data_IF_981927986838
#
_entry.id   IF_981927986838
#
_cell.length_a   1.000
_cell.length_b   1.000
_cell.length_c   1.000
_cell.angle_alpha   90.00
_cell.angle_beta   90.00
_cell.angle_gamma   90.00
#
_symmetry.space_group_name_H-M   'P 1'
#
loop_
_entity.id
_entity.type
_entity.pdbx_description
1 polymer ?
#
# COMPACT_ATOMS: atom_id res chain seq x y z
N UNK A 1 16.48 -22.27 13.74
CA UNK A 1 17.81 -22.39 13.08
C UNK A 1 19.11 -21.33 13.55
N UNK A 2 20.43 -21.28 13.76
CA UNK A 2 20.93 -20.60 14.28
C UNK A 2 21.34 -20.01 12.74
N UNK A 3 22.82 -18.79 12.95
CA UNK A 3 23.19 -17.65 12.34
C UNK A 3 24.53 -18.57 11.73
N UNK A 4 25.06 -19.50 12.20
CA UNK A 4 25.98 -20.40 11.61
C UNK A 4 25.24 -21.63 10.96
N UNK A 5 23.93 -22.41 11.21
CA UNK A 5 23.32 -23.09 10.25
C UNK A 5 22.86 -22.21 8.98
N UNK A 6 22.07 -20.94 8.95
CA UNK A 6 21.99 -20.34 7.93
C UNK A 6 23.11 -19.69 6.66
N UNK A 7 24.54 -19.61 7.26
CA UNK A 7 25.38 -19.05 6.82
C UNK A 7 25.98 -20.56 5.80
N UNK A 8 25.76 -21.81 6.30
CA UNK A 8 25.81 -23.30 5.61
C UNK A 8 25.29 -22.74 4.07
N UNK A 9 24.04 -22.52 4.17
CA UNK A 9 23.19 -22.58 2.76
C UNK A 9 23.87 -21.72 2.36
N UNK A 10 24.63 -20.39 2.76
CA UNK A 10 24.75 -19.18 1.45
C UNK A 10 26.15 -19.69 1.13
N UNK A 11 26.69 -20.08 2.31
CA UNK A 11 28.26 -20.76 1.62
C UNK A 11 27.65 -22.07 0.52
N UNK A 12 26.91 -22.85 0.69
CA UNK A 12 26.72 -23.80 -0.31
C UNK A 12 26.18 -23.29 -1.78
N UNK A 13 25.91 -21.94 -1.20
CA UNK A 13 25.54 -21.59 -2.95
C UNK A 13 26.60 -20.26 -3.35
N UNK A 14 27.22 -19.86 -3.18
CA UNK A 14 28.68 -19.54 -3.30
C UNK A 14 29.61 -20.02 -3.92
N UNK A 15 29.48 -21.68 -4.15
CA UNK A 15 30.06 -22.86 -4.82
C UNK A 15 29.69 -22.92 -6.82
N UNK A 16 28.32 -22.40 -6.91
CA UNK A 16 27.65 -22.21 -7.98
C UNK A 16 27.25 -20.97 -8.51
N UNK A 17 27.98 -19.92 -7.97
CA UNK A 17 27.53 -18.28 -8.86
C UNK A 17 28.64 -17.49 -8.25
N UNK A 18 29.02 -16.70 -8.74
CA UNK A 18 29.94 -15.60 -9.01
C UNK A 18 29.67 -14.15 -9.42
N UNK A 19 30.19 -12.86 -8.53
CA UNK A 19 29.92 -11.96 -8.59
C UNK A 19 31.05 -11.21 -8.01
N UNK A 20 30.79 -9.82 -8.56
CA UNK A 20 31.88 -8.66 -8.32
C UNK A 20 31.70 -8.34 -6.75
N UNK A 21 32.92 -8.84 -5.63
CA UNK A 21 32.83 -8.42 -4.18
C UNK A 21 31.76 -7.07 -4.01
N UNK A 22 31.94 -6.08 -4.70
CA UNK A 22 31.10 -4.27 -4.66
C UNK A 22 29.58 -4.71 -4.43
N UNK A 23 28.77 -6.21 -4.46
CA UNK A 23 27.28 -6.12 -4.61
C UNK A 23 27.14 -7.73 -3.72
N UNK A 24 28.26 -7.90 -2.92
CA UNK A 24 28.21 -8.81 -1.75
C UNK A 24 26.89 -9.00 -0.87
N UNK A 25 27.12 -7.69 -0.45
CA UNK A 25 25.86 -7.18 1.02
C UNK A 25 24.61 -7.34 0.14
N UNK A 26 24.62 -6.90 -1.47
CA UNK A 26 23.03 -6.87 -1.92
C UNK A 26 22.53 -8.77 -2.36
N UNK A 27 23.52 -9.39 -2.71
CA UNK A 27 23.91 -10.67 -3.00
C UNK A 27 23.07 -11.56 -1.77
N UNK A 28 23.84 -11.11 -0.58
CA UNK A 28 23.59 -11.77 1.01
C UNK A 28 22.16 -11.27 1.33
N UNK A 29 21.95 -10.42 0.87
CA UNK A 29 20.31 -9.12 1.30
C UNK A 29 19.41 -10.17 0.41
N UNK A 30 19.73 -10.46 -0.87
CA UNK A 30 19.19 -11.14 -1.52
C UNK A 30 18.69 -12.30 -1.84
N UNK A 31 19.53 -13.19 -1.47
CA UNK A 31 19.45 -14.68 -1.06
C UNK A 31 18.86 -14.91 0.18
N UNK A 32 19.13 -14.04 1.50
CA UNK A 32 18.44 -14.31 2.70
C UNK A 32 17.12 -13.97 2.26
N UNK A 33 16.68 -13.23 1.94
CA UNK A 33 15.17 -12.91 1.27
C UNK A 33 14.69 -14.05 0.60
N UNK A 34 15.09 -14.42 -0.79
CA UNK A 34 14.47 -15.76 -1.42
C UNK A 34 14.29 -16.43 -0.58
N UNK A 35 15.64 -17.02 0.21
CA UNK A 35 15.91 -18.04 1.01
C UNK A 35 14.79 -18.44 1.69
N UNK A 36 14.31 -17.26 2.72
CA UNK A 36 13.29 -17.33 3.88
C UNK A 36 11.90 -17.28 3.32
N UNK A 37 11.77 -16.89 1.94
CA UNK A 37 10.58 -16.58 1.42
C UNK A 37 10.11 -18.42 0.88
N UNK A 38 11.41 -19.23 0.44
CA UNK A 38 11.31 -20.79 -0.19
C UNK A 38 11.01 -21.22 1.28
N UNK A 39 11.93 -21.08 1.95
CA UNK A 39 11.85 -22.06 3.35
C UNK A 39 9.85 -21.96 3.91
N UNK A 40 9.63 -20.70 4.02
CA UNK A 40 8.18 -20.43 4.25
C UNK A 40 6.89 -21.12 3.67
N UNK A 41 7.06 -21.17 2.32
CA UNK A 41 6.39 -22.00 1.35
C UNK A 41 6.20 -23.08 2.02
N UNK A 42 7.86 -24.05 1.84
CA UNK A 42 7.91 -25.33 2.17
C UNK A 42 7.58 -25.86 3.55
N UNK A 43 7.62 -24.91 4.40
CA UNK A 43 6.97 -24.93 5.65
C UNK A 43 5.01 -25.31 6.09
N UNK A 44 4.95 -23.86 5.16
CA UNK A 44 3.25 -24.17 4.78
C UNK A 44 2.87 -25.62 4.07
N UNK A 45 3.27 -25.86 3.45
CA UNK A 45 2.69 -27.35 2.63
C UNK A 45 2.87 -28.19 3.12
N UNK A 46 4.12 -28.22 4.39
CA UNK A 46 4.57 -29.32 5.58
C UNK A 46 3.51 -29.14 6.32
N UNK A 47 3.06 -27.88 6.72
CA UNK A 47 1.77 -27.90 7.83
C UNK A 47 0.83 -28.50 7.28
N UNK A 48 0.08 -27.82 6.13
CA UNK A 48 -0.97 -28.08 5.11
C UNK A 48 -1.12 -29.58 5.15
N UNK A 49 0.11 -30.38 4.78
CA UNK A 49 -0.27 -32.19 4.63
C UNK A 49 -0.20 -32.74 5.87
N UNK A 50 0.17 -31.83 6.96
CA UNK A 50 0.16 -32.55 8.50
C UNK A 50 1.41 -33.25 8.18
N UNK A 51 2.24 -33.35 7.68
CA UNK A 51 3.80 -34.53 6.99
C UNK A 51 5.12 -33.40 7.43
N UNK A 52 6.05 -34.38 7.84
CA UNK A 52 7.35 -33.50 8.39
C UNK A 52 8.26 -34.22 7.25
N UNK A 53 8.57 -33.13 6.49
CA UNK A 53 9.69 -33.29 4.74
C UNK A 53 10.78 -34.01 5.30
N UNK A 54 11.79 -34.87 4.39
CA UNK A 54 12.57 -35.72 4.67
C UNK A 54 13.91 -34.44 4.90
N UNK A 55 13.89 -34.06 4.13
CA UNK A 55 15.02 -32.47 4.72
C UNK A 55 14.90 -31.61 6.22
N UNK A 56 14.25 -32.01 6.84
CA UNK A 56 13.87 -31.30 7.84
C UNK A 56 14.03 -32.03 9.01
N UNK A 57 15.00 -31.57 10.35
CA UNK A 57 15.00 -31.96 11.29
C UNK A 57 14.14 -32.20 12.31
N UNK A 58 14.27 -33.38 13.12
CA UNK A 58 12.81 -34.00 14.03
C UNK A 58 12.53 -32.88 15.40
N UNK A 59 13.95 -31.88 15.21
CA UNK A 59 14.01 -31.42 16.36
C UNK A 59 13.39 -29.27 15.93
N UNK A 60 13.78 -29.08 14.47
CA UNK A 60 12.99 -28.13 13.99
C UNK A 60 11.47 -28.44 13.49
N UNK A 61 11.23 -29.53 13.05
CA UNK A 61 9.35 -30.02 13.13
C UNK A 61 8.98 -29.74 14.36
N UNK A 62 9.20 -30.33 15.64
CA UNK A 62 8.57 -30.62 16.72
C UNK A 62 8.89 -29.15 17.47
N UNK A 63 9.66 -28.13 17.14
CA UNK A 63 9.82 -27.03 17.81
C UNK A 63 8.63 -25.82 16.42
N UNK A 64 8.29 -26.28 15.78
CA UNK A 64 7.05 -25.52 14.46
C UNK A 64 5.93 -25.99 15.05
N UNK A 65 5.39 -27.28 15.53
CA UNK A 65 4.34 -27.99 16.13
C UNK A 65 4.17 -26.88 17.45
N UNK A 66 4.86 -27.25 17.82
CA UNK A 66 4.72 -26.76 19.51
C UNK A 66 3.96 -24.49 19.38
N UNK A 67 4.76 -24.17 17.95
CA UNK A 67 4.17 -22.79 17.99
C UNK A 67 3.00 -22.67 17.00
N UNK A 68 3.09 -24.00 16.12
CA UNK A 68 1.71 -23.53 15.21
C UNK A 68 0.41 -23.62 16.38
N UNK A 69 0.89 -24.57 17.41
CA UNK A 69 -0.09 -24.67 17.84
C UNK A 69 -0.43 -23.93 19.21
N UNK A 70 0.09 -22.90 19.48
CA UNK A 70 0.16 -21.43 20.49
C UNK A 70 -1.03 -21.06 20.40
N UNK A 71 -1.93 -20.68 21.53
CA UNK A 71 -3.09 -20.06 21.02
C UNK A 71 -3.18 -18.80 20.39
N UNK A 72 -2.31 -18.10 20.69
CA UNK A 72 -1.66 -16.76 20.14
C UNK A 72 -1.48 -16.63 18.57
N UNK A 73 -0.74 -17.57 17.90
CA UNK A 73 -0.49 -17.98 16.84
C UNK A 73 -1.47 -18.04 16.05
N UNK A 74 -2.65 -19.57 16.37
CA UNK A 74 -3.82 -19.78 15.87
C UNK A 74 -4.64 -18.56 15.63
N UNK A 75 -5.34 -17.86 16.82
CA UNK A 75 -5.58 -16.58 16.62
C UNK A 75 -5.07 -15.90 15.61
N UNK A 76 -4.40 -14.93 15.26
CA UNK A 76 -3.61 -14.23 14.45
C UNK A 76 -3.88 -15.02 13.06
N UNK A 77 -3.37 -16.19 13.08
CA UNK A 77 -3.70 -17.36 11.80
C UNK A 77 -5.24 -17.32 11.44
N UNK A 78 -6.03 -17.46 11.98
CA UNK A 78 -8.04 -17.45 11.69
C UNK A 78 -7.84 -15.98 11.37
N UNK A 79 -8.12 -15.01 12.61
CA UNK A 79 -8.01 -13.71 11.59
C UNK A 79 -7.52 -13.25 10.25
N UNK A 80 -5.87 -13.46 10.19
CA UNK A 80 -5.63 -13.46 8.94
C UNK A 80 -6.22 -14.16 7.81
N UNK A 81 -6.94 -14.95 7.88
CA UNK A 81 -7.64 -16.02 6.96
C UNK A 81 -9.18 -15.18 6.91
N UNK A 82 -9.89 -14.94 8.31
CA UNK A 82 -10.97 -14.24 7.60
C UNK A 82 -10.58 -12.99 7.08
N UNK A 83 -9.25 -11.84 7.19
CA UNK A 83 -9.02 -10.86 6.70
C UNK A 83 -9.12 -11.53 4.95
N UNK A 84 -8.43 -12.77 4.40
CA UNK A 84 -8.29 -12.82 3.51
C UNK A 84 -9.34 -13.45 2.65
N UNK A 85 -10.33 -14.18 3.54
CA UNK A 85 -11.44 -14.07 3.29
C UNK A 85 -12.70 -13.30 2.95
N UNK A 86 -12.36 -12.35 3.27
CA UNK A 86 -12.91 -10.55 3.37
C UNK A 86 -13.47 -10.43 2.18
N UNK A 87 -14.88 -9.95 1.46
CA UNK A 87 -15.27 -9.46 0.44
C UNK A 87 -15.20 -8.02 0.40
N UNK A 88 -14.78 -7.73 1.81
CA UNK A 88 -14.41 -6.13 1.84
C UNK A 88 -13.79 -5.82 0.86
N UNK A 89 -14.41 -5.11 -0.13
CA UNK A 89 -13.86 -3.93 -1.23
C UNK A 89 -12.88 -2.93 -0.95
N UNK A 90 -11.87 -2.63 -1.28
CA UNK A 90 -10.70 -1.34 -0.94
C UNK A 90 -9.68 -2.14 -0.97
N UNK A 91 -9.38 -3.80 -1.25
CA UNK A 91 -8.12 -4.09 -1.48
C UNK A 91 -7.17 -3.88 -3.24
N UNK A 92 -8.49 -4.15 -4.53
CA UNK A 92 -7.40 -3.56 -5.47
C UNK A 92 -7.51 -2.58 -5.77
N UNK A 93 -6.51 -2.53 -6.84
CA UNK A 93 -5.93 -1.23 -7.49
C UNK A 93 -5.49 -2.05 -8.87
N UNK A 94 -5.30 -0.88 -9.83
CA UNK A 94 -4.80 -1.21 -10.98
C UNK A 94 -3.86 -0.70 -11.82
N UNK A 95 -3.10 0.09 -10.45
CA UNK A 95 -1.61 1.18 -11.01
C UNK A 95 -0.04 0.29 -11.45
N UNK A 96 -0.95 -1.28 -11.56
CA UNK A 96 0.31 -1.94 -11.96
C UNK A 96 1.40 -1.87 -10.84
N UNK A 97 2.76 -2.29 -11.32
CA UNK A 97 3.65 -2.46 -10.38
C UNK A 97 4.71 -1.30 -10.38
N UNK A 98 4.07 -0.40 -10.31
CA UNK A 98 4.66 0.99 -9.90
C UNK A 98 3.94 1.97 -8.49
N UNK A 99 4.83 2.75 -7.90
CA UNK A 99 4.16 3.12 -6.68
C UNK A 99 3.20 4.26 -6.80
N UNK A 100 2.04 4.09 -5.88
CA UNK A 100 1.30 5.23 -6.16
C UNK A 100 1.67 6.79 -6.17
N UNK A 101 3.14 7.11 -5.59
CA UNK A 101 3.98 8.24 -5.48
C UNK A 101 4.30 8.53 -7.18
N UNK A 102 4.98 7.66 -7.54
CA UNK A 102 5.42 7.15 -8.68
C UNK A 102 4.39 7.29 -10.11
N UNK A 103 3.09 6.98 -9.79
CA UNK A 103 1.88 8.04 -10.24
C UNK A 103 1.29 9.39 -10.35
N UNK A 104 1.62 10.02 -8.99
CA UNK A 104 2.22 11.54 -9.11
C UNK A 104 2.35 12.43 -9.43
N UNK A 105 4.16 11.16 -9.58
CA UNK A 105 5.24 11.93 -10.41
C UNK A 105 4.60 12.24 -11.58
N UNK A 106 4.35 11.61 -12.52
CA UNK A 106 4.23 10.83 -13.85
C UNK A 106 2.83 11.58 -14.09
N UNK A 107 2.08 11.87 -13.12
CA UNK A 107 0.75 12.93 -13.38
C UNK A 107 0.85 14.17 -13.70
N UNK A 108 1.94 14.81 -13.01
CA UNK A 108 2.11 15.87 -12.23
C UNK A 108 2.85 16.43 -13.56
N UNK A 109 4.12 15.94 -14.22
CA UNK A 109 4.70 15.90 -15.55
C UNK A 109 3.88 16.37 -16.91
N UNK A 110 2.84 15.21 -16.56
CA UNK A 110 1.72 15.41 -18.03
C UNK A 110 0.85 16.50 -17.50
N UNK A 111 0.31 16.77 -16.86
CA UNK A 111 -0.61 17.65 -16.30
C UNK A 111 -0.04 19.18 -16.14
N UNK A 112 1.45 18.92 -16.09
CA UNK A 112 2.15 20.58 -15.61
C UNK A 112 1.43 21.20 -14.35
N UNK A 113 0.96 20.42 -13.52
CA UNK A 113 0.74 20.84 -12.02
C UNK A 113 0.47 19.74 -11.02
N UNK A 114 0.55 20.21 -9.47
CA UNK A 114 0.13 19.47 -9.09
C UNK A 114 -0.99 18.44 -9.01
N UNK A 115 -0.97 17.16 -8.78
CA UNK A 115 -2.24 16.21 -9.37
C UNK A 115 -3.02 15.82 -7.88
N UNK A 116 -4.20 16.15 -7.80
CA UNK A 116 -4.73 15.74 -6.55
C UNK A 116 -5.40 14.33 -6.12
N UNK A 117 -5.59 13.88 -5.46
CA UNK A 117 -5.76 12.81 -4.45
C UNK A 117 -6.69 11.68 -5.41
N UNK A 118 -8.27 12.71 -5.77
CA UNK A 118 -9.07 11.56 -6.08
C UNK A 118 -8.73 11.91 -7.64
N UNK A 119 -7.63 12.44 -8.26
CA UNK A 119 -7.26 12.11 -9.88
C UNK A 119 -6.29 10.43 -9.90
N UNK A 120 -5.14 10.66 -8.66
CA UNK A 120 -4.57 9.87 -8.52
C UNK A 120 -5.63 8.40 -8.39
N UNK A 121 -6.80 8.60 -7.39
CA UNK A 121 -7.39 7.54 -6.76
C UNK A 121 -8.20 6.91 -8.22
N UNK A 122 -8.92 8.14 -9.14
CA UNK A 122 -9.59 7.40 -10.23
C UNK A 122 -8.69 6.79 -11.26
N UNK A 123 -7.20 7.17 -11.39
CA UNK A 123 -6.46 6.94 -12.49
C UNK A 123 -5.87 5.01 -11.71
N UNK A 124 -5.91 5.18 -10.77
CA UNK A 124 -5.61 3.83 -10.15
C UNK A 124 -6.81 2.84 -9.90
N UNK A 125 -7.83 2.90 -9.75
CA UNK A 125 -9.39 2.59 -9.19
C UNK A 125 -10.00 2.19 -10.48
N UNK A 126 -10.05 2.66 -11.42
CA UNK A 126 -10.88 2.89 -12.70
C UNK A 126 -10.49 2.05 -14.06
N UNK A 127 -11.08 0.96 -14.32
CA UNK A 127 -10.02 -0.23 -15.69
C UNK A 127 -10.08 0.71 -16.76
N UNK A 128 -9.24 0.95 -17.45
CA UNK A 128 -9.38 1.59 -18.49
C UNK A 128 -9.83 0.98 -19.75
N UNK A 129 -9.81 -0.23 -19.79
CA UNK A 129 -10.68 -1.18 -20.70
C UNK A 129 -12.55 -1.48 -20.82
N UNK A 130 -13.26 -1.10 -19.12
CA UNK A 130 -14.48 -0.40 -19.27
C UNK A 130 -14.74 0.48 -18.56
N UNK A 131 -13.75 1.17 -17.87
CA UNK A 131 -14.28 2.89 -17.76
C UNK A 131 -15.04 2.44 -16.10
N UNK A 132 -14.98 1.23 -15.67
CA UNK A 132 -15.58 0.75 -14.26
C UNK A 132 -14.54 0.46 -13.31
N UNK A 133 -15.04 1.18 -12.10
CA UNK A 133 -14.22 0.88 -10.50
C UNK A 133 -13.83 -0.17 -10.56
N UNK A 134 -12.67 -0.91 -9.91
CA UNK A 134 -12.44 -1.97 -9.81
C UNK A 134 -12.89 -2.80 -8.78
N UNK A 135 -13.43 -1.99 -7.74
CA UNK A 135 -14.85 -2.56 -6.79
C UNK A 135 -15.53 -2.07 -6.08
N UNK A 136 -16.49 -2.09 -5.41
CA UNK A 136 -17.95 -1.67 -5.02
C UNK A 136 -17.37 -0.32 -4.24
N UNK A 137 -16.30 -0.44 -3.44
CA UNK A 137 -16.12 0.39 -2.36
C UNK A 137 -14.90 1.72 -3.10
N UNK A 138 -14.09 1.84 -4.45
CA UNK A 138 -13.64 2.48 -4.84
C UNK A 138 -14.55 3.40 -5.43
N UNK A 139 -15.90 2.72 -6.19
CA UNK A 139 -16.82 3.30 -6.70
C UNK A 139 -17.69 4.50 -5.88
N UNK A 140 -18.48 3.38 -4.97
CA UNK A 140 -18.97 4.56 -3.77
C UNK A 140 -18.03 5.88 -3.13
N UNK A 141 -16.85 5.56 -2.89
CA UNK A 141 -15.76 6.15 -2.30
C UNK A 141 -15.47 7.96 -3.31
N UNK A 142 -15.67 7.41 -4.53
CA UNK A 142 -15.56 8.35 -5.76
C UNK A 142 -16.71 9.14 -5.21
N UNK A 143 -17.91 8.75 -5.76
CA UNK A 143 -19.31 8.99 -5.69
C UNK A 143 -19.69 10.12 -4.43
N UNK A 144 -19.46 9.02 -3.52
CA UNK A 144 -19.42 10.24 -1.86
C UNK A 144 -18.67 11.30 -1.99
N UNK A 145 -17.81 11.19 -2.35
CA UNK A 145 -16.28 12.71 -2.30
C UNK A 145 -17.27 13.53 -3.54
N UNK A 146 -17.32 12.84 -4.86
CA UNK A 146 -18.16 13.97 -6.03
C UNK A 146 -18.95 14.83 -5.20
N UNK A 147 -20.10 14.25 -4.44
CA UNK A 147 -21.29 14.63 -3.98
C UNK A 147 -20.59 15.61 -3.08
N UNK A 148 -20.20 15.43 -1.86
CA UNK A 148 -19.28 16.24 -0.99
C UNK A 148 -18.33 17.40 -1.32
N UNK A 149 -17.59 17.06 -2.25
CA UNK A 149 -17.20 18.49 -3.25
C UNK A 149 -18.00 19.10 -3.84
N UNK A 150 -18.16 18.84 -4.60
CA UNK A 150 -19.80 19.80 -5.18
C UNK A 150 -20.67 20.31 -4.50
N UNK A 151 -21.20 19.78 -3.21
CA UNK A 151 -22.10 20.83 -2.07
C UNK A 151 -20.75 22.00 -1.63
N UNK A 152 -19.76 20.97 -1.55
CA UNK A 152 -18.76 22.03 -0.30
C UNK A 152 -18.78 23.32 -1.06
N UNK A 153 -18.37 22.96 -2.00
CA UNK A 153 -18.05 24.01 -3.43
C UNK A 153 -19.12 25.20 -4.11
N UNK A 154 -20.21 24.96 -3.93
CA UNK A 154 -21.80 25.87 -3.85
C UNK A 154 -21.59 26.47 -2.93
N UNK A 155 -21.68 26.17 -1.68
CA UNK A 155 -21.74 26.66 -0.15
C UNK A 155 -20.33 27.82 0.03
N UNK A 156 -19.22 27.82 -0.79
CA UNK A 156 -18.08 28.29 -0.57
C UNK A 156 -18.58 29.28 -1.68
N UNK A 157 -19.14 29.39 -3.28
CA UNK A 157 -19.75 30.21 -4.18
C UNK A 157 -20.51 31.43 -3.60
N UNK A 158 -21.43 30.57 -2.74
CA UNK A 158 -22.94 31.31 -2.03
C UNK A 158 -22.50 32.41 -1.09
N UNK A 159 -21.51 32.09 -0.16
CA UNK A 159 -20.67 33.27 1.03
C UNK A 159 -20.09 34.01 0.18
N UNK A 160 -19.52 34.44 -0.88
CA UNK A 160 -18.78 35.34 -1.78
C UNK A 160 -19.84 36.46 -1.88
N UNK A 161 -20.10 37.53 -0.32
CA UNK A 161 -20.67 38.72 -0.92
C UNK A 161 -19.94 39.65 -1.58
N UNK A 162 -21.05 39.26 -3.40
CA UNK A 162 -20.47 40.26 -4.54
C UNK A 162 -21.30 39.69 -5.85
N UNK A 163 -22.41 40.24 -6.25
CA UNK A 163 -22.86 40.42 -7.21
C UNK A 163 -21.80 40.06 -8.61
N UNK A 164 -22.45 39.11 -9.65
CA UNK A 164 -21.37 38.32 -10.23
C UNK A 164 -20.19 37.53 -9.99
N UNK A 165 -20.37 36.20 -10.70
CA UNK A 165 -19.70 34.87 -10.20
C UNK A 165 -17.99 35.26 -10.51
N UNK A 166 -17.66 35.19 -9.55
CA UNK A 166 -16.08 35.14 -9.55
C UNK A 166 -15.95 34.03 -9.03
N UNK A 167 -14.76 33.11 -9.98
CA UNK A 167 -14.09 31.81 -9.80
C UNK A 167 -13.54 31.80 -8.16
N UNK A 168 -14.16 30.85 -7.37
CA UNK A 168 -13.50 30.21 -6.19
C UNK A 168 -12.01 30.43 -7.08
N UNK A 169 -11.60 31.22 -5.15
CA UNK A 169 -9.99 31.16 -5.72
C UNK A 169 -9.54 29.73 -5.38
N UNK A 170 -8.26 29.71 -6.30
CA UNK A 170 -7.88 28.28 -6.58
C UNK A 170 -7.23 27.38 -5.02
N UNK A 171 -6.42 28.15 -4.45
CA UNK A 171 -6.42 27.45 -3.03
C UNK A 171 -7.11 27.50 -2.03
N UNK A 172 -8.95 28.19 -2.10
CA UNK A 172 -9.86 27.87 -1.37
C UNK A 172 -10.24 26.42 -2.06
N UNK A 173 -10.12 26.22 -3.48
CA UNK A 173 -11.01 24.96 -4.36
C UNK A 173 -9.87 23.98 -4.09
N UNK A 174 -8.81 23.94 -3.45
CA UNK A 174 -7.63 23.03 -3.05
C UNK A 174 -8.07 22.43 -1.43
N UNK A 175 -8.24 23.17 -0.85
CA UNK A 175 -8.79 23.31 0.47
C UNK A 175 -10.12 22.40 0.41
N UNK A 176 -11.06 22.75 -0.12
CA UNK A 176 -12.45 22.18 0.06
C UNK A 176 -12.22 20.53 -0.88
N UNK A 177 -11.26 20.59 -1.58
CA UNK A 177 -11.14 19.44 -2.25
C UNK A 177 -10.48 18.49 -1.72
N UNK A 178 -9.29 19.06 -0.83
CA UNK A 178 -8.97 18.33 0.31
C UNK A 178 -9.74 17.67 1.03
N UNK A 179 -10.51 18.80 2.08
CA UNK A 179 -11.65 18.59 3.08
C UNK A 179 -12.51 17.44 2.79
N UNK A 180 -13.21 17.36 1.21
CA UNK A 180 -13.65 16.57 0.87
C UNK A 180 -13.49 15.22 0.91
N UNK A 181 -12.91 14.86 0.62
CA UNK A 181 -11.48 13.83 0.52
C UNK A 181 -11.72 13.35 1.84
N UNK A 182 -10.78 13.78 2.80
CA UNK A 182 -11.30 13.75 4.01
C UNK A 182 -12.75 13.13 4.58
N UNK A 183 -13.35 14.04 4.78
CA UNK A 183 -14.82 13.54 5.29
C UNK A 183 -14.97 12.87 4.45
N UNK A 184 -15.03 12.08 3.34
CA UNK A 184 -15.72 11.02 2.83
C UNK A 184 -14.95 9.48 3.14
N UNK A 185 -13.62 9.63 3.69
CA UNK A 185 -12.62 8.52 3.72
C UNK A 185 -13.07 8.37 5.10
N UNK A 186 -13.56 8.86 5.99
CA UNK A 186 -13.36 8.94 7.30
C UNK A 186 -12.00 9.45 8.57
N UNK A 187 -11.29 10.32 7.24
CA UNK A 187 -10.30 11.02 8.06
C UNK A 187 -8.77 9.64 7.90
N UNK A 188 -8.37 10.02 9.32
CA UNK A 188 -6.80 8.93 9.19
C UNK A 188 -7.22 8.23 10.43
N UNK A 189 -6.89 6.68 10.10
CA UNK A 189 -7.67 5.75 11.19
C UNK A 189 -6.47 5.95 12.05
N UNK A 190 -6.45 4.48 13.14
CA UNK A 190 -5.63 4.45 14.28
C UNK A 190 -3.91 4.26 13.72
N UNK A 191 -3.58 4.42 12.63
CA UNK A 191 -2.32 3.79 12.25
C UNK A 191 -1.74 5.43 11.33
N UNK A 192 -2.62 6.43 11.57
CA UNK A 192 -2.67 7.49 10.43
C UNK A 192 -2.80 7.59 9.08
N UNK A 193 -3.16 6.54 8.86
CA UNK A 193 -3.21 6.22 7.04
C UNK A 193 -4.89 6.69 6.76
N UNK A 194 -5.22 7.62 5.32
CA UNK A 194 -6.01 7.73 4.59
C UNK A 194 -6.41 6.63 3.30
N UNK A 195 -7.50 6.10 3.40
CA UNK A 195 -7.95 5.64 2.26
C UNK A 195 -7.60 6.10 1.06
N UNK A 196 -7.05 5.48 -0.03
CA UNK A 196 -6.48 5.63 -1.69
C UNK A 196 -5.54 6.82 -1.42
N UNK A 197 -5.24 7.54 -0.09
CA UNK A 197 -3.87 7.76 -0.69
C UNK A 197 -2.66 7.60 -0.54
N UNK A 198 -2.55 6.57 -0.11
CA UNK A 198 -0.51 5.30 -0.21
C UNK A 198 -0.19 6.36 0.83
N UNK A 199 1.01 6.13 0.63
CA UNK A 199 2.12 7.42 1.02
C UNK A 199 2.25 8.28 1.29
N UNK A 200 1.62 9.14 0.31
CA UNK A 200 1.13 10.61 -0.01
C UNK A 200 0.49 11.10 1.39
N UNK A 201 -0.15 10.54 2.11
CA UNK A 201 -0.81 10.74 3.49
C UNK A 201 0.12 11.83 4.05
N UNK A 202 1.79 11.42 4.10
CA UNK A 202 2.86 12.26 4.79
C UNK A 202 2.48 14.03 4.43
N UNK A 203 2.38 14.38 3.40
CA UNK A 203 2.04 15.52 3.33
C UNK A 203 0.98 16.52 3.26
N UNK A 204 -0.31 15.96 3.57
CA UNK A 204 -1.52 16.26 3.71
C UNK A 204 -1.74 16.58 5.30
N UNK A 205 -1.03 17.97 5.55
CA UNK A 205 -1.38 18.69 6.71
C UNK A 205 -2.45 19.76 6.38
N UNK A 206 -3.47 19.94 6.85
CA UNK A 206 -4.01 20.94 6.69
C UNK A 206 -3.55 22.21 6.48
N UNK A 207 -3.38 22.98 5.67
CA UNK A 207 -3.11 24.33 5.59
C UNK A 207 -1.83 24.47 4.67
N UNK A 208 -0.93 23.49 4.79
CA UNK A 208 0.56 23.49 4.14
C UNK A 208 0.37 23.18 2.24
N UNK A 209 1.56 24.09 1.86
CA UNK A 209 1.97 23.90 0.37
C UNK A 209 1.91 22.60 0.47
N UNK A 210 1.99 22.11 -0.80
CA UNK A 210 3.02 20.86 -1.33
C UNK A 210 4.46 20.87 -1.26
N UNK A 211 5.58 20.95 -0.77
CA UNK A 211 6.94 21.25 -0.87
C UNK A 211 7.28 21.12 -2.54
N UNK A 212 7.95 22.29 -2.74
CA UNK A 212 8.48 21.89 -4.35
C UNK A 212 9.49 21.09 -4.27
N UNK A 213 9.76 20.66 -3.54
CA UNK A 213 10.87 19.62 -3.54
C UNK A 213 11.02 18.61 -2.72
N UNK A 214 10.86 17.60 -2.58
CA UNK A 214 10.65 16.64 -1.07
C UNK A 214 12.21 16.33 -0.54
N UNK A 215 12.65 16.48 0.77
CA UNK A 215 13.76 16.33 1.53
C UNK A 215 14.71 14.65 1.28
N UNK A 216 14.18 14.25 0.91
CA UNK A 216 14.78 12.66 1.21
C UNK A 216 15.72 11.98 0.19
N UNK A 217 16.22 13.34 -0.80
CA UNK A 217 17.40 13.11 -1.80
C UNK A 217 18.45 14.00 -1.39
N UNK A 218 19.84 13.84 -0.48
CA UNK A 218 20.80 14.37 -0.64
C UNK A 218 21.71 12.90 -0.47
#
# INVERSE_FOLDING_TARGET
MSDEEKDVFFQRSKRKVTWRPEHEDKIIKNFNSKASHRLSEMFLEARKNGKKPSWMFDRVWNSLLVKWNEPEFRSKSAQAQKNRASEKCGSLHIGGSITIHEHVLRMAQELGRAVHVDEVFHQTHVRKTTGDFVDQRSKKTYEDFQSIYSQARSEAASCGGGSQSSPIDSVQEEIIRKESWFTTTGGKNSKGKVYGVGKVSQGYRLGDRLPETWPWYS
#
